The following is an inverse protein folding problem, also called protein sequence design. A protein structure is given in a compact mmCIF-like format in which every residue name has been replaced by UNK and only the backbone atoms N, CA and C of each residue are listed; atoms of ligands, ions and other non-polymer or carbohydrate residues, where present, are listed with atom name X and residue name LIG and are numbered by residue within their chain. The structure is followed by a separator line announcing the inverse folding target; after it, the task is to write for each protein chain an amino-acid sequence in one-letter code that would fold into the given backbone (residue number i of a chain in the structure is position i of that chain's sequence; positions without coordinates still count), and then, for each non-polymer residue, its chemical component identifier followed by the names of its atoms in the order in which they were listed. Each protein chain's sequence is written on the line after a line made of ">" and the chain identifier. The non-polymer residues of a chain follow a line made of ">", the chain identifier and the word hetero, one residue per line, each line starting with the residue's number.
data_IF_078529947068
#
_entry.id   IF_078529947068
#
_cell.length_a   1.000
_cell.length_b   1.000
_cell.length_c   1.000
_cell.angle_alpha   90.00
_cell.angle_beta   90.00
_cell.angle_gamma   90.00
#
_symmetry.space_group_name_H-M   'P 1'
#
loop_
_entity.id
_entity.type
_entity.pdbx_description
1 polymer ?
#
# COMPACT_ATOMS: atom_id res chain seq x y z
N UNK A 1 14.71 7.17 -7.00
CA UNK A 1 14.13 5.86 -6.30
C UNK A 1 12.90 6.32 -6.02
N UNK A 2 11.99 5.11 -5.35
CA UNK A 2 10.49 5.84 -4.82
C UNK A 2 10.51 4.83 -3.49
N UNK A 3 10.08 5.38 -2.55
CA UNK A 3 9.91 5.24 -0.90
C UNK A 3 8.26 4.56 -1.24
N UNK A 4 7.53 3.56 -1.13
CA UNK A 4 6.02 2.99 -0.87
C UNK A 4 5.69 2.79 0.04
N UNK A 5 5.03 3.40 0.72
CA UNK A 5 4.32 3.03 2.22
C UNK A 5 5.15 3.37 3.27
N UNK A 6 6.26 4.20 3.10
CA UNK A 6 7.17 4.91 4.18
C UNK A 6 7.49 6.35 3.51
N UNK A 7 7.73 7.35 4.30
CA UNK A 7 7.23 7.11 6.24
C UNK A 7 5.85 6.69 5.84
N UNK A 8 5.65 5.91 7.27
CA UNK A 8 3.96 6.10 7.56
C UNK A 8 3.08 6.82 8.51
N UNK A 9 4.38 7.62 9.48
CA UNK A 9 3.96 8.25 10.53
C UNK A 9 5.28 9.42 10.58
N UNK A 10 4.91 10.47 11.53
CA UNK A 10 5.55 11.48 11.48
C UNK A 10 7.01 11.33 12.06
N UNK A 11 7.11 11.18 12.84
CA UNK A 11 8.30 10.58 13.81
C UNK A 11 9.22 9.45 12.78
N UNK A 12 8.58 8.93 11.78
CA UNK A 12 9.52 8.41 10.80
C UNK A 12 9.80 9.15 9.49
N UNK A 13 8.87 10.06 9.40
CA UNK A 13 9.53 11.47 7.71
C UNK A 13 10.72 12.20 8.33
N UNK A 14 11.12 12.34 10.11
CA UNK A 14 12.11 13.16 10.35
C UNK A 14 13.39 12.70 10.69
N UNK A 15 13.61 11.39 10.61
CA UNK A 15 14.58 10.74 10.14
C UNK A 15 15.16 10.90 8.81
N UNK A 16 14.63 10.38 8.27
CA UNK A 16 14.56 9.87 6.18
C UNK A 16 14.91 11.89 6.31
N UNK A 17 14.19 12.51 6.27
CA UNK A 17 14.80 14.38 5.84
C UNK A 17 15.64 14.83 6.41
N UNK A 18 16.33 14.47 7.90
CA UNK A 18 17.12 15.11 8.29
C UNK A 18 18.93 14.09 7.58
N UNK A 19 18.47 13.00 7.27
CA UNK A 19 19.61 12.03 6.72
C UNK A 19 19.96 11.90 5.09
N UNK A 20 18.93 12.89 4.45
CA UNK A 20 18.69 12.93 3.34
C UNK A 20 19.51 14.41 3.14
N UNK A 21 19.36 15.59 3.98
CA UNK A 21 19.53 17.06 3.96
C UNK A 21 21.43 16.80 4.57
N UNK A 22 21.32 16.13 5.51
CA UNK A 22 22.64 15.93 6.14
C UNK A 22 24.06 14.99 5.31
N UNK A 23 23.32 14.04 5.30
CA UNK A 23 24.94 12.79 5.12
C UNK A 23 24.29 13.68 3.76
N UNK A 24 23.48 13.41 2.54
CA UNK A 24 23.57 12.77 1.23
C UNK A 24 23.19 14.00 0.43
N UNK A 25 22.95 15.54 1.19
CA UNK A 25 23.06 16.78 0.63
C UNK A 25 21.70 16.84 -0.84
N UNK A 26 21.04 15.66 0.19
CA UNK A 26 19.51 15.84 -1.28
C UNK A 26 18.22 16.14 -0.23
N UNK A 27 16.96 16.04 -0.91
CA UNK A 27 15.67 16.37 -0.67
C UNK A 27 14.86 15.46 -1.57
N UNK A 28 13.51 15.39 -0.72
CA UNK A 28 11.99 14.62 -1.59
C UNK A 28 11.95 15.50 -2.62
N UNK A 29 12.12 15.09 -4.08
CA UNK A 29 11.34 16.20 -5.37
C UNK A 29 9.59 15.70 -5.21
N UNK A 30 9.33 15.55 -4.87
CA UNK A 30 7.77 15.23 -4.98
C UNK A 30 7.44 14.14 -3.78
N UNK A 31 6.01 14.54 -3.29
CA UNK A 31 5.45 13.38 -2.88
C UNK A 31 3.89 13.23 -3.18
N UNK A 32 3.48 12.16 -3.48
CA UNK A 32 2.08 11.83 -4.05
C UNK A 32 1.07 11.13 -2.88
N UNK A 33 0.08 11.86 -2.51
CA UNK A 33 -0.88 11.89 -1.59
C UNK A 33 -2.44 11.01 -2.24
N UNK A 34 -2.53 9.80 -2.73
CA UNK A 34 -3.23 8.93 -3.21
C UNK A 34 -4.72 9.05 -2.20
N UNK A 35 -5.75 10.09 -2.46
CA UNK A 35 -7.30 10.36 -1.99
C UNK A 35 -8.07 9.27 -2.41
N UNK A 36 -8.16 8.08 -2.23
CA UNK A 36 -9.30 7.23 -2.56
C UNK A 36 -10.37 7.16 -1.67
N UNK A 37 -11.54 6.91 -1.75
CA UNK A 37 -12.80 6.74 -1.16
C UNK A 37 -12.51 4.98 -0.35
N UNK A 38 -12.93 5.36 1.14
CA UNK A 38 -12.79 4.35 1.51
C UNK A 38 -13.54 2.58 1.25
N UNK A 39 -14.50 2.84 1.07
CA UNK A 39 -15.83 2.05 0.44
C UNK A 39 -14.97 1.22 -0.92
N UNK A 40 -14.21 2.08 -2.06
CA UNK A 40 -13.34 1.94 -3.18
C UNK A 40 -12.32 0.97 -2.55
N UNK A 41 -11.14 1.52 -1.19
CA UNK A 41 -10.50 0.70 -0.94
C UNK A 41 -10.75 -0.29 -0.47
N UNK A 42 -11.86 -0.70 0.31
CA UNK A 42 -12.13 -1.84 1.17
C UNK A 42 -12.83 -3.04 -0.11
N UNK A 43 -13.22 -2.39 -1.56
CA UNK A 43 -13.64 -3.24 -2.61
C UNK A 43 -12.33 -4.03 -2.85
N UNK A 44 -11.22 -3.02 -3.25
CA UNK A 44 -9.95 -3.60 -3.76
C UNK A 44 -9.75 -4.38 -3.25
N UNK A 45 -9.53 -4.47 -1.72
CA UNK A 45 -8.87 -5.48 -1.00
C UNK A 45 -9.65 -6.69 -0.88
N UNK A 46 -10.60 -6.87 -0.61
CA UNK A 46 -11.75 -7.56 -0.60
C UNK A 46 -11.16 -8.93 -2.01
N UNK A 47 -11.46 -7.94 -3.24
CA UNK A 47 -11.55 -8.78 -4.66
C UNK A 47 -9.79 -9.43 -4.50
N UNK A 48 -8.91 -8.77 -3.99
CA UNK A 48 -6.99 -8.79 -4.14
C UNK A 48 -6.74 -10.45 -3.62
N UNK A 49 -6.24 -10.79 -4.97
CA UNK A 49 -5.24 -12.04 -4.89
C UNK A 49 -4.12 -11.84 -5.11
N UNK A 50 -3.19 -12.79 -4.78
CA UNK A 50 -1.10 -12.45 -4.56
C UNK A 50 -0.56 -13.74 -5.42
N UNK A 51 -0.03 -13.61 -6.13
CA UNK A 51 0.64 -14.56 -6.18
C UNK A 51 2.38 -14.51 -5.49
N UNK A 52 2.38 -15.60 -4.16
CA UNK A 52 3.04 -15.40 -3.14
C UNK A 52 4.68 -15.17 -3.60
N UNK A 53 5.06 -15.88 -4.36
CA UNK A 53 6.19 -16.39 -5.09
C UNK A 53 6.99 -14.80 -5.55
N UNK A 54 6.41 -14.26 -6.62
CA UNK A 54 6.25 -13.05 -7.27
C UNK A 54 5.47 -11.92 -6.89
N UNK A 55 4.29 -11.93 -5.46
CA UNK A 55 4.11 -10.80 -5.17
C UNK A 55 3.22 -10.10 -6.44
N UNK A 56 3.02 -10.55 -7.74
CA UNK A 56 1.93 -9.94 -8.54
C UNK A 56 0.62 -10.01 -7.59
N UNK A 57 -0.33 -9.17 -8.08
CA UNK A 57 -1.61 -8.88 -7.63
C UNK A 57 -2.33 -8.94 -8.48
N UNK A 58 -3.52 -9.39 -8.30
CA UNK A 58 -4.62 -9.43 -9.33
C UNK A 58 -6.10 -9.44 -8.48
N UNK A 59 -7.18 -8.74 -8.82
CA UNK A 59 -8.39 -8.53 -8.78
C UNK A 59 -9.37 -9.47 -9.35
N UNK A 60 -10.36 -9.60 -8.48
CA UNK A 60 -11.54 -10.59 -9.78
C UNK A 60 -12.29 -9.79 -10.51
N UNK A 61 -12.34 -8.25 -10.50
CA UNK A 61 -13.01 -7.58 -11.08
C UNK A 61 -11.71 -6.54 -12.48
N UNK A 62 -11.31 -5.52 -11.63
CA UNK A 62 -10.42 -4.72 -12.17
C UNK A 62 -9.27 -5.33 -12.83
N UNK A 63 -8.35 -6.59 -12.30
CA UNK A 63 -7.72 -6.87 -12.97
C UNK A 63 -7.62 -8.87 -12.80
N UNK A 64 -8.43 -9.47 -13.92
CA UNK A 64 -8.76 -10.99 -13.22
C UNK A 64 -7.44 -11.71 -13.65
N UNK A 65 -7.27 -13.01 -13.27
CA UNK A 65 -6.58 -13.60 -13.84
C UNK A 65 -6.65 -14.41 -14.98
N UNK A 66 -5.91 -14.90 -16.10
CA UNK A 66 -6.90 -15.47 -17.26
C UNK A 66 -7.41 -17.03 -16.65
N UNK A 67 -6.81 -17.29 -16.07
CA UNK A 67 -7.66 -18.91 -15.21
C UNK A 67 -7.35 -18.28 -13.77
N UNK A 68 -8.98 -19.00 -13.22
CA UNK A 68 -9.36 -18.49 -11.71
C UNK A 68 -8.65 -19.28 -10.87
N UNK A 69 -7.78 -18.17 -9.96
CA UNK A 69 -6.97 -18.72 -9.11
C UNK A 69 -5.77 -19.16 -9.67
N UNK A 70 -5.27 -18.92 -10.84
CA UNK A 70 -4.26 -19.24 -11.26
C UNK A 70 -2.97 -18.04 -11.95
N UNK A 71 -2.14 -18.24 -10.95
CA UNK A 71 -0.59 -16.84 -12.00
C UNK A 71 -0.78 -16.88 -13.09
N UNK A 72 -0.80 -15.85 -14.04
CA UNK A 72 -0.67 -15.91 -15.54
C UNK A 72 0.35 -16.18 -16.13
N UNK A 73 1.48 -15.97 -15.44
CA UNK A 73 2.78 -16.40 -15.84
C UNK A 73 3.26 -18.06 -15.40
N UNK A 74 3.52 -18.20 -14.50
CA UNK A 74 3.74 -19.66 -13.24
C UNK A 74 2.73 -20.35 -13.75
N UNK A 75 1.58 -20.17 -13.72
CA UNK A 75 0.19 -20.81 -13.52
C UNK A 75 0.04 -21.86 -12.05
N UNK A 76 0.53 -20.83 -10.96
CA UNK A 76 0.78 -21.16 -9.56
C UNK A 76 -0.36 -20.67 -9.17
N UNK A 77 -0.55 -21.45 -7.77
CA UNK A 77 -2.24 -21.17 -7.04
C UNK A 77 -1.70 -19.65 -6.39
N UNK A 78 -2.88 -18.82 -6.95
CA UNK A 78 -3.23 -16.96 -6.24
C UNK A 78 -3.68 -17.54 -4.51
N UNK A 79 -3.28 -17.02 -3.98
CA UNK A 79 -3.61 -16.59 -2.00
C UNK A 79 -4.57 -15.61 -2.10
N UNK A 80 -5.14 -15.73 -1.46
CA UNK A 80 -5.82 -14.38 -0.24
C UNK A 80 -5.10 -14.25 0.28
N UNK A 81 -4.89 -13.14 1.03
CA UNK A 81 -3.92 -12.31 2.17
C UNK A 81 -4.83 -12.67 3.25
N UNK A 82 -5.03 -13.55 4.17
CA UNK A 82 -5.80 -13.45 5.53
C UNK A 82 -6.07 -12.61 6.38
N UNK A 83 -5.58 -11.92 6.43
CA UNK A 83 -5.62 -10.48 7.18
C UNK A 83 -6.35 -9.29 6.85
N UNK A 84 -7.53 -10.05 5.63
CA UNK A 84 -8.02 -8.86 4.77
C UNK A 84 -9.64 -9.53 5.42
N UNK A 85 -10.12 -9.56 6.65
CA UNK A 85 -11.27 -9.18 7.54
C UNK A 85 -11.76 -8.18 6.89
N UNK A 86 -12.99 -7.04 6.97
CA UNK A 86 -13.54 -6.32 6.59
C UNK A 86 -13.35 -5.27 7.79
N UNK A 87 -13.33 -5.96 9.01
CA UNK A 87 -13.23 -5.41 10.18
C UNK A 87 -11.77 -5.54 10.43
N UNK A 88 -10.73 -5.84 10.48
CA UNK A 88 -9.36 -5.69 10.75
C UNK A 88 -8.96 -4.19 9.44
N UNK A 89 -9.34 -4.69 8.48
CA UNK A 89 -9.22 -3.24 7.33
C UNK A 89 -9.84 -2.13 7.74
N UNK A 90 -11.03 -2.32 8.48
CA UNK A 90 -11.53 -0.76 8.09
C UNK A 90 -10.33 -0.58 10.25
N UNK A 91 -10.08 -1.17 10.86
CA UNK A 91 -9.19 -0.39 11.58
C UNK A 91 -7.88 0.09 11.64
N UNK A 92 -7.11 -0.54 10.72
CA UNK A 92 -6.31 -0.14 9.95
C UNK A 92 -6.40 0.76 9.09
N UNK A 93 -7.60 1.15 8.02
CA UNK A 93 -7.92 2.89 7.43
C UNK A 93 -8.38 3.64 8.95
N UNK A 94 -8.79 3.97 9.54
CA UNK A 94 -9.02 4.51 10.40
C UNK A 94 -7.84 4.73 11.30
N UNK A 95 -6.44 3.93 11.65
CA UNK A 95 -4.97 4.09 12.13
C UNK A 95 -4.68 4.89 10.87
N UNK A 96 -4.88 4.68 9.34
CA UNK A 96 -4.13 5.50 8.67
C UNK A 96 -4.92 6.62 8.71
N UNK A 97 -6.04 6.89 8.58
CA UNK A 97 -6.73 8.29 9.17
C UNK A 97 -5.96 9.26 10.04
N UNK A 98 -5.71 8.59 11.10
CA UNK A 98 -5.26 9.46 11.90
C UNK A 98 -4.20 9.38 12.23
N UNK A 99 -2.63 8.45 11.46
CA UNK A 99 -1.50 8.85 11.25
C UNK A 99 -1.32 9.67 10.28
N UNK A 100 -2.03 10.00 9.07
CA UNK A 100 -1.29 9.80 7.87
C UNK A 100 -2.06 11.75 7.63
N UNK A 101 -2.79 12.31 8.42
CA UNK A 101 -3.45 13.85 8.06
C UNK A 101 -1.99 14.54 9.20
N UNK A 102 -1.32 13.83 9.94
CA UNK A 102 -0.12 14.69 10.52
C UNK A 102 0.65 14.45 9.69
N UNK A 103 0.88 13.63 8.59
CA UNK A 103 1.93 13.10 7.89
C UNK A 103 1.90 14.78 6.82
N UNK A 104 0.94 14.12 6.11
CA UNK A 104 0.21 15.87 5.12
C UNK A 104 0.58 17.33 5.37
N UNK A 105 0.06 17.01 6.74
CA UNK A 105 0.34 18.80 7.31
C UNK A 105 2.41 18.75 7.48
N UNK A 106 2.79 17.81 7.57
CA UNK A 106 4.13 17.59 7.65
C UNK A 106 5.28 18.21 6.29
N UNK A 107 4.55 17.20 4.90
CA UNK A 107 5.01 17.78 3.78
C UNK A 107 4.45 18.84 3.48
#
# INVERSE_FOLDING_TARGET
>A
WILDGFPRTRAQAIKPDKFLKEELNNELNIIIALHVPDNIILHRISGRWIHGPSGRVYHTTYNPPKVERLDNVTGEPLIKQTDNTVEVFANRLNLFHEENEPMLNYY
#
